data_IF_647235133325
#
_entry.id   IF_647235133325
#
_cell.length_a   1.000
_cell.length_b   1.000
_cell.length_c   1.000
_cell.angle_alpha   90.00
_cell.angle_beta   90.00
_cell.angle_gamma   90.00
#
_symmetry.space_group_name_H-M   'P 1'
#
loop_
_entity.id
_entity.type
_entity.pdbx_description
1 polymer ?
#
# COMPACT_ATOMS: atom_id res chain seq x y z
N UNK A 1 20.44 3.73 13.52
CA UNK A 1 19.28 2.99 13.95
C UNK A 1 18.75 2.44 12.83
N UNK A 2 17.27 1.57 13.06
CA UNK A 2 16.67 1.36 12.12
C UNK A 2 16.11 1.94 11.59
N UNK A 3 15.61 2.42 9.76
CA UNK A 3 14.47 3.39 9.14
C UNK A 3 13.16 2.46 9.86
N UNK A 4 11.98 3.01 9.93
CA UNK A 4 10.79 2.65 9.92
C UNK A 4 10.47 1.82 9.17
N UNK A 5 9.27 1.07 8.74
CA UNK A 5 9.02 0.40 7.54
C UNK A 5 7.41 0.64 7.38
N UNK A 6 6.70 1.68 7.98
CA UNK A 6 5.79 1.53 7.92
C UNK A 6 4.96 2.85 8.40
N UNK A 7 4.16 3.47 8.28
CA UNK A 7 3.44 4.79 9.24
C UNK A 7 2.06 4.05 8.92
N UNK A 8 1.04 4.43 10.44
CA UNK A 8 -0.44 4.10 10.19
C UNK A 8 -0.82 5.88 9.84
N UNK A 9 -1.65 6.13 9.29
CA UNK A 9 -2.99 7.12 8.90
C UNK A 9 -4.07 7.01 9.43
N UNK A 10 -4.41 7.27 10.49
CA UNK A 10 -5.55 7.50 11.60
C UNK A 10 -6.64 9.21 11.26
N UNK A 11 -7.86 9.14 10.93
CA UNK A 11 -8.75 10.14 11.03
C UNK A 11 -10.02 10.07 10.06
N UNK A 12 -10.64 10.86 10.61
CA UNK A 12 -11.84 10.97 9.83
C UNK A 12 -12.28 10.71 8.56
N UNK A 13 -12.77 10.93 7.69
CA UNK A 13 -13.22 10.76 6.25
C UNK A 13 -13.18 11.58 5.56
N UNK A 14 -12.54 11.78 4.38
CA UNK A 14 -12.18 13.50 3.79
C UNK A 14 -11.15 14.03 4.16
N UNK A 15 -10.12 13.72 5.09
CA UNK A 15 -8.70 14.22 5.46
C UNK A 15 -7.83 14.10 4.88
N UNK A 16 -7.73 13.85 3.28
CA UNK A 16 -6.91 13.16 2.50
C UNK A 16 -5.60 12.30 3.12
N UNK A 17 -5.92 11.65 3.60
CA UNK A 17 -4.79 10.12 4.17
C UNK A 17 -4.56 9.40 2.59
N UNK A 18 -5.37 9.20 1.48
CA UNK A 18 -5.32 8.62 0.54
C UNK A 18 -4.27 9.70 -0.47
N UNK A 19 -4.25 11.02 -0.49
CA UNK A 19 -3.75 11.70 -1.39
C UNK A 19 -2.37 12.14 -0.83
N UNK A 20 -2.24 12.13 0.49
CA UNK A 20 -1.14 12.12 1.04
C UNK A 20 -0.15 11.44 0.91
N UNK A 21 -0.59 9.96 0.41
CA UNK A 21 0.14 8.58 0.22
C UNK A 21 0.43 8.91 -1.40
N UNK A 22 0.07 9.17 -1.94
CA UNK A 22 0.06 9.39 -3.69
C UNK A 22 0.86 10.74 -3.78
N UNK A 23 0.62 11.50 -3.30
CA UNK A 23 1.45 12.87 -2.88
C UNK A 23 2.66 12.84 -2.57
N UNK A 24 3.05 11.81 -1.67
CA UNK A 24 4.49 10.99 -1.10
C UNK A 24 5.13 10.39 -2.48
N UNK A 25 4.29 9.09 -2.60
CA UNK A 25 5.26 8.90 -3.95
C UNK A 25 5.58 9.43 -5.09
N UNK A 26 4.69 10.72 -5.28
CA UNK A 26 4.85 11.50 -6.73
C UNK A 26 5.77 11.86 -6.49
N UNK A 27 6.37 12.92 -5.29
CA UNK A 27 7.12 13.31 -4.82
C UNK A 27 8.67 13.04 -4.51
N UNK A 28 8.63 11.64 -4.11
CA UNK A 28 9.46 10.70 -4.13
C UNK A 28 9.96 9.84 -5.39
N UNK A 29 8.95 10.07 -6.40
CA UNK A 29 9.60 9.77 -7.59
C UNK A 29 9.15 8.06 -7.73
N UNK A 30 8.50 7.38 -7.12
CA UNK A 30 8.79 6.55 -6.67
C UNK A 30 7.15 5.29 -6.85
N UNK A 31 7.37 3.64 -7.01
CA UNK A 31 6.13 3.02 -7.79
C UNK A 31 4.98 3.56 -6.54
N UNK A 32 4.14 3.55 -6.82
CA UNK A 32 2.88 3.58 -5.74
C UNK A 32 2.10 2.11 -5.76
N UNK A 33 1.87 1.65 -5.37
CA UNK A 33 0.92 -0.29 -5.25
C UNK A 33 -0.09 0.98 -4.16
N UNK A 34 -1.60 0.88 -4.25
CA UNK A 34 -2.60 0.46 -3.89
C UNK A 34 -3.79 -0.20 -3.21
N UNK A 35 -4.04 -1.05 -2.53
CA UNK A 35 -4.80 -1.86 -2.29
C UNK A 35 -6.20 -1.58 -0.76
N UNK A 36 -6.90 -2.01 -0.92
CA UNK A 36 -8.21 -2.30 -0.39
C UNK A 36 -8.03 -3.37 0.31
N UNK A 37 -8.37 -2.84 2.27
CA UNK A 37 -8.66 -3.50 2.55
C UNK A 37 -9.63 -5.07 2.67
N UNK A 38 -10.42 -4.69 1.60
CA UNK A 38 -11.87 -5.14 1.22
C UNK A 38 -11.13 -6.52 -0.23
N UNK A 39 -10.09 -6.02 -0.40
CA UNK A 39 -9.57 -7.33 -1.78
C UNK A 39 -8.89 -8.37 -0.50
N UNK A 40 -8.76 -8.02 0.69
CA UNK A 40 -8.28 -9.55 1.27
C UNK A 40 -9.52 -10.35 1.62
N UNK A 41 -10.68 -9.52 1.68
CA UNK A 41 -12.07 -11.12 1.53
C UNK A 41 -12.59 -10.85 0.34
N UNK A 42 -12.10 -11.80 -0.17
CA UNK A 42 -12.71 -12.57 -1.57
C UNK A 42 -13.68 -13.61 -1.07
N UNK A 43 -14.66 -14.40 -2.11
CA UNK A 43 -15.62 -15.09 -1.67
C UNK A 43 -14.78 -16.63 -1.96
N UNK A 44 -13.15 -16.07 -2.87
CA UNK A 44 -12.36 -17.72 -3.13
C UNK A 44 -11.67 -17.75 -1.92
N UNK A 45 -11.80 -18.88 -1.40
CA UNK A 45 -10.79 -18.94 -0.19
C UNK A 45 -9.04 -19.20 -1.18
N UNK A 46 -8.22 -18.08 -0.45
CA UNK A 46 -6.94 -18.26 -1.14
C UNK A 46 -6.54 -17.04 -1.91
N UNK A 47 -7.32 -16.92 -3.00
CA UNK A 47 -7.47 -15.69 -3.79
C UNK A 47 -6.91 -14.22 -3.25
N UNK A 48 -7.37 -13.77 -2.01
CA UNK A 48 -7.07 -12.41 -1.88
C UNK A 48 -5.42 -12.49 -0.87
N UNK A 49 -5.17 -13.53 -0.54
CA UNK A 49 -4.24 -13.43 0.29
C UNK A 49 -2.74 -13.79 -1.02
N UNK A 50 -3.39 -14.25 -2.25
CA UNK A 50 -2.06 -14.41 -3.46
C UNK A 50 -2.19 -13.21 -3.99
N UNK A 51 -3.21 -12.65 -3.96
CA UNK A 51 -2.82 -11.13 -4.54
C UNK A 51 -2.11 -9.71 -3.89
N UNK A 52 -2.36 -10.34 -2.67
CA UNK A 52 -1.40 -9.68 -1.29
C UNK A 52 0.35 -9.92 -1.92
N UNK A 53 0.78 -11.07 -1.97
CA UNK A 53 1.68 -11.89 -1.92
C UNK A 53 2.57 -11.54 -3.28
N UNK A 54 1.73 -10.98 -4.27
CA UNK A 54 2.21 -11.13 -5.64
C UNK A 54 2.84 -9.43 -5.94
N UNK A 55 2.12 -8.48 -4.94
CA UNK A 55 1.79 -7.08 -4.80
C UNK A 55 3.18 -6.72 -4.10
N UNK A 56 3.36 -7.35 -2.76
CA UNK A 56 4.45 -6.97 -2.38
C UNK A 56 5.95 -7.41 -3.15
N UNK A 57 5.77 -8.75 -3.62
CA UNK A 57 7.15 -9.33 -4.82
C UNK A 57 7.29 -8.52 -5.77
N UNK A 58 6.51 -7.48 -6.56
CA UNK A 58 6.34 -6.86 -7.40
C UNK A 58 7.06 -5.16 -6.85
N UNK A 59 6.47 -4.59 -5.94
CA UNK A 59 7.02 -3.76 -4.76
C UNK A 59 8.83 -4.03 -4.74
N UNK A 60 8.86 -4.89 -4.00
CA UNK A 60 9.97 -5.58 -3.55
C UNK A 60 11.07 -5.45 -4.80
N UNK A 61 10.57 -6.30 -6.04
CA UNK A 61 11.24 -6.31 -7.59
C UNK A 61 11.62 -4.51 -8.13
N UNK A 62 10.78 -3.88 -7.58
CA UNK A 62 10.80 -2.36 -7.78
C UNK A 62 11.01 -1.19 -6.56
N UNK A 63 12.13 -1.60 -6.18
CA UNK A 63 12.49 -1.08 -4.74
C UNK A 63 13.28 0.25 -4.94
N UNK A 64 13.14 1.35 -4.60
CA UNK A 64 12.04 1.62 -3.90
C UNK A 64 10.90 1.71 -3.98
N UNK A 65 9.61 1.57 -3.64
CA UNK A 65 8.61 1.91 -3.35
C UNK A 65 7.53 2.14 -2.11
N UNK A 66 6.13 2.52 -2.26
CA UNK A 66 5.16 2.53 -1.71
C UNK A 66 4.21 1.81 -1.77
N UNK A 67 3.59 1.05 -0.62
CA UNK A 67 2.24 0.07 -0.63
C UNK A 67 1.69 0.60 0.65
N UNK A 68 0.18 1.22 -0.46
CA UNK A 68 -1.03 1.47 0.65
C UNK A 68 -1.87 0.82 0.59
N UNK A 69 -2.43 0.61 1.77
CA UNK A 69 -3.44 -0.26 2.01
C UNK A 69 -4.71 0.97 2.64
N UNK A 70 -5.90 0.65 2.14
CA UNK A 70 -6.78 1.49 2.83
C UNK A 70 -7.62 0.43 3.38
#
# INVERSE_FOLDING_TARGET
GRIPKGVLLVGPPGTGKTMLAKAVAGEAGVPFYGLSGSDFVEMFVGVGAARVRDMFQQAAQRSPAIIFID
#
